data_IF_262210325874
#
_entry.id   IF_262210325874
#
_cell.length_a   1.000
_cell.length_b   1.000
_cell.length_c   1.000
_cell.angle_alpha   90.00
_cell.angle_beta   90.00
_cell.angle_gamma   90.00
#
_symmetry.space_group_name_H-M   'P 1'
#
loop_
_entity.id
_entity.type
_entity.pdbx_description
1 polymer ?
#
# COMPACT_ATOMS: atom_id res chain seq x y z
N UNK A 1 8.83 -4.47 -1.58
CA UNK A 1 7.71 -5.78 -0.98
C UNK A 1 6.76 -4.89 -0.20
N UNK A 2 5.07 -5.13 0.30
CA UNK A 2 4.51 -4.89 0.67
C UNK A 2 4.20 -5.86 2.12
N UNK A 3 4.02 -5.45 3.38
CA UNK A 3 3.46 -6.42 3.93
C UNK A 3 2.17 -5.98 4.93
N UNK A 4 0.81 -6.61 4.57
CA UNK A 4 -0.38 -6.20 5.19
C UNK A 4 -0.58 -6.97 6.76
N UNK A 5 -0.44 -6.34 7.34
CA UNK A 5 -1.29 -6.95 9.10
C UNK A 5 -2.59 -7.01 9.07
N UNK A 6 -3.27 -8.24 8.97
CA UNK A 6 -4.69 -7.99 8.69
C UNK A 6 -5.76 -8.44 9.79
N UNK A 7 -6.68 -7.86 10.62
CA UNK A 7 -7.72 -8.27 11.62
C UNK A 7 -8.06 -9.86 11.34
N UNK A 8 -8.58 -10.36 12.42
CA UNK A 8 -9.05 -11.27 12.18
C UNK A 8 -10.17 -11.79 11.64
N UNK A 9 -11.27 -10.69 11.32
CA UNK A 9 -12.39 -10.30 10.87
C UNK A 9 -12.08 -10.20 9.37
N UNK A 10 -10.79 -9.59 8.75
CA UNK A 10 -10.47 -9.44 7.67
C UNK A 10 -9.53 -10.46 6.84
N UNK A 11 -9.16 -11.52 7.71
CA UNK A 11 -8.78 -12.55 7.66
C UNK A 11 -9.69 -13.72 7.34
N UNK A 12 -10.54 -13.71 7.62
CA UNK A 12 -11.52 -14.59 7.77
C UNK A 12 -12.37 -14.56 5.82
N UNK A 13 -12.20 -13.23 5.61
CA UNK A 13 -12.38 -12.49 4.31
C UNK A 13 -11.55 -12.78 3.51
N UNK A 14 -10.22 -12.81 3.19
CA UNK A 14 -9.42 -12.88 2.71
C UNK A 14 -9.00 -14.18 2.01
N UNK A 15 -9.19 -15.48 3.14
CA UNK A 15 -9.03 -16.37 3.20
C UNK A 15 -7.40 -17.21 2.77
N UNK A 16 -7.60 -17.48 1.45
CA UNK A 16 -6.45 -18.23 0.82
C UNK A 16 -5.17 -17.23 0.36
N UNK A 17 -5.60 -15.78 0.96
CA UNK A 17 -4.31 -14.52 0.48
C UNK A 17 -3.80 -14.64 1.97
N UNK A 18 -4.15 -14.84 2.93
CA UNK A 18 -3.37 -14.86 4.02
C UNK A 18 -2.62 -16.16 4.25
N UNK A 19 -1.33 -15.68 4.69
CA UNK A 19 0.56 -16.62 4.58
C UNK A 19 0.76 -16.38 5.85
N UNK A 20 1.29 -17.20 6.23
CA UNK A 20 2.36 -17.37 7.36
C UNK A 20 2.86 -16.26 7.69
N UNK A 21 3.56 -16.10 8.96
CA UNK A 21 4.08 -14.93 9.37
C UNK A 21 5.32 -14.80 8.52
N UNK A 22 5.91 -13.70 7.86
CA UNK A 22 7.34 -13.88 7.26
C UNK A 22 8.22 -13.11 8.37
N UNK A 23 9.39 -13.61 8.50
CA UNK A 23 10.20 -12.68 9.40
C UNK A 23 11.24 -12.22 8.47
N UNK A 24 10.72 -10.99 7.75
CA UNK A 24 11.80 -9.94 6.58
C UNK A 24 11.03 -8.92 6.77
N UNK A 25 12.00 -7.72 6.31
CA UNK A 25 12.01 -6.64 6.31
C UNK A 25 10.89 -6.31 5.41
N UNK A 26 9.98 -5.17 5.55
CA UNK A 26 8.85 -5.29 4.35
C UNK A 26 9.19 -2.97 4.08
N UNK A 27 9.26 -2.91 3.03
CA UNK A 27 9.55 -1.80 2.59
C UNK A 27 8.35 -0.58 3.38
N UNK A 28 7.38 -1.39 2.89
CA UNK A 28 5.70 -0.91 3.43
C UNK A 28 5.06 -1.62 4.43
N UNK A 29 4.37 -1.09 5.33
CA UNK A 29 4.23 -1.95 6.93
C UNK A 29 2.58 -1.44 6.72
N UNK A 30 1.70 -2.29 6.48
CA UNK A 30 -0.22 -1.61 6.29
C UNK A 30 -0.45 -2.22 7.61
N UNK A 31 -1.51 -1.85 8.32
CA UNK A 31 -2.33 -2.54 9.47
C UNK A 31 -3.68 -2.48 8.39
N UNK A 32 -4.28 -3.29 8.49
CA UNK A 32 -5.89 -3.47 8.08
C UNK A 32 -6.69 -4.17 8.17
N UNK A 33 -7.90 -3.67 8.84
CA UNK A 33 -8.75 -3.89 9.12
C UNK A 33 -10.47 -3.99 8.55
N UNK A 34 -11.41 -5.07 8.71
CA UNK A 34 -12.48 -4.66 8.08
C UNK A 34 -13.87 -4.68 9.04
N UNK A 35 -14.91 -3.62 8.71
CA UNK A 35 -15.73 -3.54 9.21
C UNK A 35 -17.28 -3.78 8.21
N UNK A 36 -18.17 -4.39 8.47
CA UNK A 36 -19.34 -3.69 8.14
C UNK A 36 -20.29 -2.88 8.56
N UNK A 37 -20.29 -2.43 7.44
CA UNK A 37 -21.51 -0.75 8.02
C UNK A 37 -22.59 -0.87 6.93
N UNK A 38 -23.84 -0.58 7.68
CA UNK A 38 -25.04 -1.17 7.24
C UNK A 38 -25.34 -2.47 6.68
N UNK A 39 -25.11 -2.88 5.11
CA UNK A 39 -24.71 -3.96 4.51
C UNK A 39 -23.66 -3.73 3.37
N UNK A 40 -22.61 -3.55 3.72
CA UNK A 40 -21.24 -2.68 2.99
C UNK A 40 -19.85 -3.51 3.63
N UNK A 41 -19.34 -4.15 3.44
CA UNK A 41 -18.16 -4.22 3.65
C UNK A 41 -17.21 -3.54 3.33
N UNK A 42 -16.57 -2.58 4.57
CA UNK A 42 -15.33 -1.57 4.24
C UNK A 42 -13.97 -1.82 4.67
N UNK A 43 -12.71 -2.30 4.33
CA UNK A 43 -11.68 -2.51 4.55
C UNK A 43 -11.08 -0.79 4.75
N UNK A 44 -10.65 -0.70 5.90
CA UNK A 44 -9.53 0.21 6.17
C UNK A 44 -8.23 0.16 6.40
N UNK A 45 -7.31 0.63 5.44
CA UNK A 45 -5.87 0.55 5.79
C UNK A 45 -5.02 1.45 6.26
N UNK A 46 -4.39 1.33 6.95
CA UNK A 46 -3.30 2.17 7.46
C UNK A 46 -1.69 1.42 7.97
N UNK A 47 -0.84 2.77 7.04
CA UNK A 47 0.30 2.56 6.98
C UNK A 47 0.86 2.89 8.31
N UNK A 48 2.06 2.28 8.99
CA UNK A 48 2.15 2.07 10.15
C UNK A 48 3.18 3.75 9.95
N UNK A 49 4.42 3.65 8.93
CA UNK A 49 5.21 5.16 9.37
C UNK A 49 4.38 6.31 9.30
N UNK A 50 3.66 6.44 8.30
CA UNK A 50 3.05 7.77 7.76
C UNK A 50 1.68 7.99 8.53
N UNK A 51 0.87 7.24 9.12
CA UNK A 51 -0.97 6.87 9.68
C UNK A 51 -1.11 7.11 8.16
N UNK A 52 -0.82 7.07 6.82
CA UNK A 52 -1.47 6.99 5.76
C UNK A 52 -2.64 6.32 5.86
N UNK A 53 -4.03 6.68 5.45
CA UNK A 53 -5.28 5.71 5.37
C UNK A 53 -5.65 5.44 4.08
N UNK A 54 -5.85 4.40 3.52
CA UNK A 54 -6.30 3.48 2.25
C UNK A 54 -7.91 3.40 2.50
N UNK A 55 -9.08 3.05 1.74
CA UNK A 55 -10.35 2.65 1.68
C UNK A 55 -10.43 2.28 0.43
N UNK A 56 -11.46 0.99 0.93
CA UNK A 56 -12.09 0.49 0.45
C UNK A 56 -13.49 -0.50 0.58
N UNK A 57 -14.50 0.55 0.27
CA UNK A 57 -15.81 0.03 0.88
C UNK A 57 -16.57 -0.47 -0.48
N UNK A 58 -17.90 -1.05 -0.07
CA UNK A 58 -18.49 -1.84 -0.96
C UNK A 58 -18.10 -3.01 -1.66
N UNK A 59 -17.57 -3.59 -0.97
CA UNK A 59 -16.68 -5.01 -1.49
C UNK A 59 -17.70 -6.31 -1.25
N UNK A 60 -17.74 -6.86 -2.29
CA UNK A 60 -18.60 -8.51 -2.72
C UNK A 60 -17.57 -9.67 -2.11
N UNK A 61 -17.77 -10.71 -2.37
CA UNK A 61 -16.94 -11.71 -2.07
C UNK A 61 -16.25 -12.04 -3.42
N UNK A 62 -16.34 -11.73 -4.41
CA UNK A 62 -15.23 -11.74 -5.60
C UNK A 62 -14.92 -11.10 -5.14
N UNK A 63 -14.77 -9.63 -5.18
CA UNK A 63 -13.98 -8.30 -4.69
C UNK A 63 -12.63 -9.03 -3.39
N UNK A 64 -13.37 -9.83 -2.37
CA UNK A 64 -12.37 -10.58 -1.76
C UNK A 64 -11.50 -11.42 -1.97
N UNK A 65 -12.18 -12.61 -2.65
CA UNK A 65 -11.13 -13.02 -4.14
C UNK A 65 -10.38 -13.05 -4.56
N UNK A 66 -10.35 -11.52 -5.49
CA UNK A 66 -9.06 -10.72 -6.10
C UNK A 66 -8.44 -9.68 -5.28
N UNK A 67 -8.62 -9.56 -3.83
CA UNK A 67 -8.61 -8.42 -3.25
C UNK A 67 -7.17 -8.20 -3.16
N UNK A 68 -5.69 -9.05 -3.51
CA UNK A 68 -4.48 -8.38 -3.95
C UNK A 68 -4.36 -7.43 -5.34
N UNK A 69 -5.23 -7.82 -6.19
CA UNK A 69 -6.01 -7.03 -7.77
C UNK A 69 -6.39 -5.35 -7.48
N UNK A 70 -7.04 -5.89 -6.73
CA UNK A 70 -7.85 -4.54 -6.18
C UNK A 70 -7.40 -3.74 -5.45
N UNK A 71 -6.20 -4.05 -4.35
CA UNK A 71 -5.28 -2.75 -3.87
C UNK A 71 -4.63 -2.25 -4.59
N UNK A 72 -3.98 -3.76 -5.13
CA UNK A 72 -2.94 -2.84 -6.19
C UNK A 72 -3.38 -2.10 -7.36
N UNK A 73 -4.53 -1.94 -7.65
CA UNK A 73 -4.91 -1.32 -8.60
C UNK A 73 -5.58 0.28 -7.99
N UNK A 74 -5.81 -0.07 -6.51
CA UNK A 74 -6.38 1.05 -5.54
C UNK A 74 -5.06 1.94 -5.10
N UNK A 75 -4.18 1.06 -5.13
CA UNK A 75 -2.79 1.43 -4.03
C UNK A 75 -2.22 2.75 -5.02
N UNK A 76 -1.78 2.05 -6.63
CA UNK A 76 -1.03 2.78 -7.63
C UNK A 76 -2.08 4.19 -8.10
N UNK A 77 -3.30 4.33 -8.53
CA UNK A 77 -3.73 4.91 -8.33
C UNK A 77 -3.95 5.99 -7.67
N UNK A 78 -4.13 5.95 -6.40
CA UNK A 78 -4.59 7.16 -5.03
C UNK A 78 -2.80 7.33 -4.72
N UNK A 79 -1.62 6.50 -5.20
CA UNK A 79 -0.07 7.16 -4.87
C UNK A 79 0.09 7.98 -6.03
N UNK A 80 -0.30 7.42 -6.81
CA UNK A 80 0.54 8.54 -8.59
C UNK A 80 -0.68 9.93 -8.14
N UNK A 81 -1.31 10.21 -7.64
CA UNK A 81 -2.14 11.80 -7.36
C UNK A 81 -1.32 12.08 -6.29
N UNK A 82 -0.81 11.43 -5.03
CA UNK A 82 -0.39 12.42 -4.04
C UNK A 82 0.88 12.84 -4.54
N UNK A 83 1.82 11.64 -4.82
CA UNK A 83 3.06 11.54 -5.62
C UNK A 83 3.45 12.84 -6.42
N UNK A 84 2.40 12.99 -7.83
CA UNK A 84 2.43 14.26 -8.33
C UNK A 84 2.70 15.63 -7.87
N UNK A 85 2.53 16.15 -6.76
CA UNK A 85 2.46 17.16 -6.27
C UNK A 85 4.28 17.41 -5.61
N UNK A 86 4.75 16.11 -5.55
CA UNK A 86 6.31 16.12 -5.13
C UNK A 86 7.09 16.58 -6.47
N UNK A 87 6.51 16.32 -8.04
CA UNK A 87 6.99 17.28 -9.09
C UNK A 87 8.55 16.22 -9.81
N UNK A 88 9.18 15.28 -9.15
CA UNK A 88 10.24 14.66 -9.14
C UNK A 88 10.40 13.53 -10.56
N UNK A 89 9.62 12.87 -10.94
CA UNK A 89 9.36 11.99 -12.01
C UNK A 89 8.37 12.18 -13.25
N UNK A 90 9.10 11.25 -14.32
CA UNK A 90 8.21 10.86 -15.20
C UNK A 90 6.88 10.32 -15.01
N UNK A 91 5.68 10.90 -15.59
CA UNK A 91 4.53 9.95 -14.93
C UNK A 91 4.39 8.77 -15.05
N UNK A 92 5.06 8.12 -16.29
CA UNK A 92 4.42 6.75 -16.57
C UNK A 92 5.44 5.60 -16.05
N UNK A 93 7.39 6.11 -15.20
CA UNK A 93 8.26 5.62 -14.89
C UNK A 93 7.29 5.47 -13.48
N UNK A 94 6.78 6.62 -12.96
CA UNK A 94 6.01 6.23 -11.31
C UNK A 94 4.97 5.95 -11.40
N UNK A 95 4.25 5.43 -12.38
CA UNK A 95 2.88 4.62 -12.26
C UNK A 95 3.77 3.10 -12.56
N UNK A 96 5.08 2.73 -13.00
CA UNK A 96 5.05 1.38 -13.25
C UNK A 96 5.97 1.29 -11.97
N UNK A 97 6.57 1.64 -11.39
CA UNK A 97 7.57 1.63 -10.32
C UNK A 97 6.36 1.62 -9.21
N UNK A 98 5.23 2.57 -8.95
CA UNK A 98 4.15 2.44 -7.75
C UNK A 98 3.25 0.71 -8.12
N UNK A 99 3.47 0.33 -9.12
CA UNK A 99 2.90 -0.90 -9.20
C UNK A 99 3.46 -2.19 -8.89
N UNK A 100 5.17 -1.87 -9.51
CA UNK A 100 5.81 -3.00 -8.79
C UNK A 100 6.15 -2.81 -7.36
N UNK A 101 6.05 -2.16 -6.64
CA UNK A 101 5.86 -1.81 -5.24
C UNK A 101 4.62 -2.70 -5.12
N UNK A 102 3.54 -2.16 -5.50
CA UNK A 102 2.05 -2.85 -5.15
C UNK A 102 1.91 -4.52 -5.54
N UNK A 103 3.04 -5.05 -6.45
CA UNK A 103 2.97 -6.00 -6.97
C UNK A 103 3.15 -7.37 -6.16
N UNK A 104 4.34 -7.06 -4.88
CA UNK A 104 4.49 -7.96 -3.86
C UNK A 104 3.66 -7.79 -2.54
N UNK A 105 2.38 -8.31 -2.41
CA UNK A 105 1.66 -8.41 -1.09
C UNK A 105 1.80 -9.06 -0.51
N UNK A 106 2.31 -9.24 0.60
CA UNK A 106 2.44 -9.80 2.03
C UNK A 106 1.26 -10.31 2.65
N UNK A 107 0.09 -11.08 3.14
CA UNK A 107 -1.16 -10.73 4.26
C UNK A 107 -0.59 -11.79 4.99
N UNK A 108 -0.70 -11.06 6.55
CA UNK A 108 -0.38 -12.29 7.15
C UNK A 108 -1.49 -11.67 8.55
N UNK A 109 -1.88 -12.72 9.94
CA UNK A 109 -2.58 -12.04 10.77
C UNK A 109 -1.87 -11.24 11.57
N UNK A 110 -2.77 -10.11 12.05
CA UNK A 110 -2.27 -8.82 13.43
C UNK A 110 -2.07 -9.51 14.46
N UNK A 111 -0.48 -9.86 15.04
CA UNK A 111 -0.68 -10.73 16.31
C UNK A 111 -1.02 -9.42 17.69
N UNK A 112 -1.06 -7.99 17.29
CA UNK A 112 -1.33 -6.84 17.92
C UNK A 112 -2.45 -6.05 17.46
N UNK A 113 -3.69 -6.61 17.44
CA UNK A 113 -5.12 -5.58 16.61
C UNK A 113 -5.15 -4.60 17.38
N UNK A 114 -4.88 -2.69 16.53
CA UNK A 114 -5.27 -2.09 17.59
C UNK A 114 -6.43 -2.16 18.24
N UNK A 115 -6.66 -1.84 19.57
CA UNK A 115 -7.94 -1.22 20.30
C UNK A 115 -8.83 -0.30 19.87
N UNK A 116 -7.44 0.54 20.19
CA UNK A 116 -7.62 1.95 19.64
C UNK A 116 -6.78 2.29 18.93
N UNK A 117 -7.01 4.00 17.94
CA UNK A 117 -6.23 4.50 16.42
C UNK A 117 -7.15 4.96 15.72
N UNK A 118 -6.29 5.33 14.41
CA UNK A 118 -6.66 6.07 13.21
C UNK A 118 -7.56 5.07 12.32
N UNK A 119 -7.37 3.61 12.30
CA UNK A 119 -8.47 2.59 11.63
C UNK A 119 -9.89 3.28 12.52
N UNK A 120 -9.81 2.77 13.69
CA UNK A 120 -11.17 2.34 14.30
C UNK A 120 -11.54 3.47 14.09
N UNK A 121 -11.30 5.28 14.69
CA UNK A 121 -11.68 6.63 14.21
C UNK A 121 -12.17 6.68 12.85
N UNK A 122 -11.57 6.01 11.86
CA UNK A 122 -12.15 6.23 10.27
C UNK A 122 -13.09 5.38 10.23
N UNK A 123 -13.84 4.41 10.60
CA UNK A 123 -14.63 3.12 10.69
C UNK A 123 -15.26 3.73 11.48
N UNK A 124 -15.47 4.65 12.73
CA UNK A 124 -16.20 5.30 13.59
C UNK A 124 -17.16 6.76 12.30
N UNK A 125 -16.30 7.27 11.70
CA UNK A 125 -16.78 7.92 10.50
C UNK A 125 -17.43 7.68 9.64
N UNK A 126 -17.11 6.46 9.41
CA UNK A 126 -17.82 5.90 8.36
C UNK A 126 -18.95 5.40 8.52
N UNK A 127 -19.59 5.07 9.80
CA UNK A 127 -20.76 4.04 9.99
C UNK A 127 -21.39 5.58 10.96
N UNK A 128 -20.69 6.56 11.15
CA UNK A 128 -21.25 8.05 11.89
C UNK A 128 -22.41 8.31 10.18
N UNK A 129 -21.27 9.00 9.22
CA UNK A 129 -21.85 9.20 7.57
C UNK A 129 -23.04 8.45 7.50
N UNK A 130 -22.84 6.80 7.42
CA UNK A 130 -24.03 6.23 7.01
C UNK A 130 -25.44 6.30 7.81
N UNK A 131 -25.17 5.74 9.39
CA UNK A 131 -26.21 5.65 10.43
C UNK A 131 -26.97 6.96 11.05
N UNK A 132 -26.11 8.13 10.67
CA UNK A 132 -26.80 9.18 11.38
C UNK A 132 -26.64 10.82 9.90
N UNK A 133 -25.65 10.30 9.34
CA UNK A 133 -25.78 11.60 8.18
C UNK A 133 -26.66 11.03 7.17
N UNK A 134 -27.31 9.95 6.59
CA UNK A 134 -28.05 9.18 5.74
C UNK A 134 -27.25 9.35 4.60
N UNK A 135 -25.78 9.29 5.30
CA UNK A 135 -24.97 9.59 3.08
C UNK A 135 -24.27 7.93 3.16
N UNK A 136 -24.20 8.17 1.45
CA UNK A 136 -23.76 6.49 0.90
C UNK A 136 -22.35 6.76 1.76
N UNK A 137 -21.89 5.26 1.72
CA UNK A 137 -20.59 4.90 1.69
C UNK A 137 -19.17 5.70 0.53
N UNK A 138 -18.60 6.05 0.17
CA UNK A 138 -17.53 5.71 -0.21
C UNK A 138 -17.26 4.88 -1.27
N UNK A 139 -17.87 4.14 -2.39
CA UNK A 139 -17.57 2.90 -3.39
C UNK A 139 -17.00 2.69 -3.70
N UNK A 140 -16.81 3.99 -5.01
CA UNK A 140 -15.86 3.83 -5.86
C UNK A 140 -14.51 4.42 -5.59
N UNK A 141 -14.02 4.39 -6.81
CA UNK A 141 -12.51 4.45 -6.31
C UNK A 141 -12.51 6.34 -5.92
N UNK A 142 -12.71 7.06 -6.67
CA UNK A 142 -12.79 8.57 -6.47
C UNK A 142 -13.51 9.26 -5.09
N UNK A 143 -14.59 8.58 -4.74
CA UNK A 143 -15.46 9.52 -3.55
C UNK A 143 -14.48 8.40 -2.19
N UNK A 144 -13.68 7.37 -2.43
CA UNK A 144 -12.59 6.71 -1.38
C UNK A 144 -11.85 7.26 -1.28
N UNK A 145 -11.09 8.27 -2.34
CA UNK A 145 -9.66 8.66 -2.14
C UNK A 145 -10.23 10.05 -2.09
N UNK A 146 -11.50 10.79 -1.91
CA UNK A 146 -11.62 12.18 -1.54
C UNK A 146 -12.14 12.32 -0.38
N UNK A 147 -12.97 11.26 0.39
CA UNK A 147 -12.82 10.79 1.80
C UNK A 147 -11.19 10.90 2.51
N UNK A 148 -10.77 9.98 2.10
CA UNK A 148 -9.18 9.35 2.54
C UNK A 148 -8.55 10.66 2.38
N UNK A 149 -8.49 11.34 1.37
CA UNK A 149 -7.35 12.41 1.56
C UNK A 149 -7.73 13.68 2.28
N UNK A 150 -9.08 13.71 3.27
CA UNK A 150 -9.59 14.81 3.63
C UNK A 150 -9.25 14.48 5.09
N UNK A 151 -8.46 12.97 5.22
CA UNK A 151 -8.07 12.24 6.31
C UNK A 151 -6.78 12.38 6.41
N UNK A 152 -5.76 12.13 5.43
CA UNK A 152 -4.54 12.09 5.52
C UNK A 152 -3.83 13.70 5.14
N UNK A 153 -4.84 14.47 4.72
CA UNK A 153 -3.88 16.25 4.55
C UNK A 153 -4.22 16.92 6.08
N UNK A 154 -5.05 16.18 7.15
CA UNK A 154 -5.29 17.08 8.47
C UNK A 154 -3.79 16.59 9.03
N UNK A 155 -3.24 17.84 9.30
CA UNK A 155 -2.64 17.70 10.65
C UNK A 155 -3.16 18.25 11.67
N UNK A 156 -2.30 17.12 12.62
CA UNK A 156 -2.54 17.94 14.20
C UNK A 156 -1.92 19.45 14.16
N UNK A 157 -2.62 20.02 15.52
CA UNK A 157 -2.36 21.53 15.75
C UNK A 157 -0.67 21.33 15.72
N UNK A 158 -0.72 20.06 16.65
CA UNK A 158 1.04 20.05 17.28
C UNK A 158 1.94 20.02 15.96
N UNK A 159 1.42 19.12 14.98
CA UNK A 159 2.43 18.80 13.82
C UNK A 159 2.41 20.01 12.87
N UNK A 160 1.23 20.62 12.87
CA UNK A 160 1.47 21.68 12.07
C UNK A 160 2.52 22.82 12.48
N UNK A 161 2.63 22.96 13.58
CA UNK A 161 3.59 23.83 14.56
C UNK A 161 4.75 23.14 14.59
N UNK A 162 5.19 22.17 14.32
CA UNK A 162 6.61 21.84 14.49
C UNK A 162 7.04 21.23 12.86
N UNK A 163 6.21 22.25 11.97
CA UNK A 163 6.35 21.63 10.59
C UNK A 163 6.29 20.38 10.07
N UNK A 164 5.77 19.30 10.95
CA UNK A 164 5.52 17.96 10.32
C UNK A 164 5.10 17.90 8.82
N UNK A 165 5.22 17.20 7.90
CA UNK A 165 4.30 16.73 7.01
C UNK A 165 3.29 16.00 6.90
N UNK A 166 2.33 15.81 6.53
CA UNK A 166 0.98 15.27 6.47
C UNK A 166 1.28 14.16 6.06
N UNK A 167 0.04 12.99 6.26
CA UNK A 167 0.46 11.75 6.44
C UNK A 167 0.62 11.35 4.80
N UNK A 168 -0.41 12.09 3.77
CA UNK A 168 -0.44 12.24 2.26
C UNK A 168 1.17 12.26 1.69
N UNK A 169 1.08 13.82 2.43
CA UNK A 169 3.11 14.12 1.60
C UNK A 169 3.89 13.15 2.63
N UNK A 170 3.68 12.39 3.82
CA UNK A 170 4.89 11.52 4.60
C UNK A 170 4.55 10.15 3.81
N UNK A 171 3.35 9.62 3.41
CA UNK A 171 3.53 8.45 2.35
C UNK A 171 4.00 8.73 0.84
N UNK A 172 3.53 9.97 0.15
CA UNK A 172 4.20 10.30 -1.01
C UNK A 172 5.77 10.36 -0.89
N UNK A 173 6.32 11.18 -0.38
CA UNK A 173 7.80 11.24 0.49
C UNK A 173 8.49 9.45 0.28
N UNK A 174 7.97 8.80 1.09
CA UNK A 174 8.21 7.35 1.32
C UNK A 174 8.30 6.54 0.05
N UNK A 175 7.46 7.02 -0.96
CA UNK A 175 6.93 6.09 -1.94
C UNK A 175 8.43 6.42 -3.04
N UNK A 176 8.30 7.57 -3.11
CA UNK A 176 9.33 8.34 -4.00
C UNK A 176 11.20 7.89 -4.03
N UNK A 177 11.34 8.19 -2.06
CA UNK A 177 12.51 7.13 -1.77
C UNK A 177 12.61 6.02 -1.76
N UNK A 178 11.66 5.44 -1.95
CA UNK A 178 11.73 3.57 -2.23
C UNK A 178 11.45 3.38 -4.13
N UNK A 179 11.51 4.83 -4.87
CA UNK A 179 12.10 4.33 -6.18
C UNK A 179 13.03 4.62 -6.38
N UNK A 180 13.31 5.65 -5.79
CA UNK A 180 14.96 6.33 -6.37
C UNK A 180 15.86 4.91 -5.59
N UNK A 181 16.12 4.66 -4.27
CA UNK A 181 16.86 3.28 -3.74
C UNK A 181 16.61 2.37 -5.00
N UNK A 182 15.55 2.07 -5.57
CA UNK A 182 15.46 0.67 -6.29
C UNK A 182 16.04 0.84 -7.79
N UNK A 183 15.76 2.73 -8.25
CA UNK A 183 16.58 2.87 -9.92
C UNK A 183 18.35 2.85 -9.56
N UNK A 184 18.87 2.91 -8.01
CA UNK A 184 20.01 2.81 -7.57
C UNK A 184 20.35 1.80 -7.31
N UNK A 185 19.52 0.55 -6.96
CA UNK A 185 20.26 -0.41 -7.24
C UNK A 185 20.39 -1.47 -8.57
N UNK A 186 19.34 -1.29 -9.03
CA UNK A 186 19.42 -1.68 -10.49
C UNK A 186 20.35 -0.74 -12.06
N UNK A 187 20.54 -0.15 -11.42
CA UNK A 187 21.92 1.06 -11.74
C UNK A 187 23.30 0.48 -11.70
N UNK A 188 23.50 -0.45 -10.14
CA UNK A 188 24.68 -1.00 -9.59
C UNK A 188 24.58 -2.13 -10.02
N UNK A 189 23.79 -3.47 -10.84
CA UNK A 189 24.00 -4.51 -11.08
C UNK A 189 24.30 -4.77 -12.64
N UNK A 190 25.52 -4.95 -12.53
CA UNK A 190 25.93 -4.32 -13.65
C UNK A 190 25.72 -6.42 -14.18
N UNK A 191 24.89 -6.03 -15.60
CA UNK A 191 24.45 -7.10 -16.38
C UNK A 191 25.92 -7.36 -16.62
N UNK A 192 26.39 -8.57 -16.18
CA UNK A 192 27.30 -9.84 -16.59
C UNK A 192 26.80 -10.64 -17.27
N UNK A 193 27.19 -9.75 -18.55
CA UNK A 193 27.14 -10.36 -19.77
C UNK A 193 27.44 -11.68 -19.67
N UNK A 194 26.72 -12.83 -20.37
CA UNK A 194 27.21 -14.31 -20.03
C UNK A 194 28.68 -14.87 -21.25
N UNK A 195 28.05 -13.67 -22.36
CA UNK A 195 29.43 -13.99 -23.41
C UNK A 195 30.89 -13.87 -22.69
N UNK A 196 31.52 -13.26 -21.57
CA UNK A 196 32.68 -13.40 -21.30
C UNK A 196 33.42 -14.54 -20.36
N UNK A 197 32.72 -15.51 -20.07
CA UNK A 197 32.94 -16.73 -19.41
C UNK A 197 32.81 -18.00 -20.81
N UNK A 198 33.24 -18.19 -21.50
CA UNK A 198 34.16 -19.25 -22.54
C UNK A 198 35.29 -19.47 -22.36
N UNK A 199 35.70 -20.24 -22.04
CA UNK A 199 37.47 -20.13 -22.06
C UNK A 199 37.50 -21.48 -23.17
N UNK A 200 37.68 -20.80 -24.09
CA UNK A 200 37.55 -21.60 -25.20
C UNK A 200 38.98 -22.32 -25.14
N UNK A 201 39.40 -23.60 -24.65
CA UNK A 201 40.30 -24.57 -24.40
C UNK A 201 40.79 -25.35 -25.99
N UNK A 202 41.74 -25.08 -26.37
CA UNK A 202 41.91 -25.56 -27.88
C UNK A 202 43.06 -26.61 -27.63
N UNK A 203 42.44 -28.21 -27.52
CA UNK A 203 43.08 -29.39 -27.61
C UNK A 203 44.27 -29.84 -28.86
N UNK A 204 44.60 -28.85 -29.71
CA UNK A 204 45.24 -29.08 -30.92
C UNK A 204 46.87 -28.95 -31.06
N UNK A 205 47.35 -29.22 -29.73
CA UNK A 205 48.60 -29.52 -29.60
C UNK A 205 49.46 -29.91 -28.83
N UNK A 206 50.02 -31.54 -29.13
CA UNK A 206 50.92 -32.25 -28.48
C UNK A 206 51.27 -33.27 -27.97
N UNK A 207 51.56 -34.68 -29.08
CA UNK A 207 51.20 -35.63 -28.67
C UNK A 207 51.07 -36.95 -30.08
#
# INVERSE_FOLDING_TARGET
MMRILVTRELAKALGRHVRPARNGDADLLWRADLKIIGMEACVVLQEQQTGYILLLCGLNADQFAHFPQLLQDRFWRELASICQQAGLHDKATLIESLQAIAAEQHYQLDPEPPEEGKIISVMEKLERRVLHDNLSLPVDGRSAFDFGFLINTRLSKQAAQNGDSNAAEGLGNLCLNLIEMRQEEENLSPVVSIDDNVVSVDFSRRG
#
